data_IF_791361802922
#
_entry.id   IF_791361802922
#
_cell.length_a   1.000
_cell.length_b   1.000
_cell.length_c   1.000
_cell.angle_alpha   90.00
_cell.angle_beta   90.00
_cell.angle_gamma   90.00
#
_symmetry.space_group_name_H-M   'P 1'
#
loop_
_entity.id
_entity.type
_entity.pdbx_description
1 polymer ?
#
# COMPACT_ATOMS: atom_id res chain seq x y z
N UNK A 1 -7.06 -23.15 22.35
CA UNK A 1 -6.60 -22.83 20.76
C UNK A 1 -7.09 -21.84 20.78
N UNK A 2 -7.29 -20.66 21.01
CA UNK A 2 -8.23 -19.32 21.60
C UNK A 2 -7.67 -18.19 21.33
N UNK A 3 -6.44 -17.80 21.60
CA UNK A 3 -6.12 -16.29 21.71
C UNK A 3 -5.07 -15.56 20.99
N UNK A 4 -4.03 -16.49 21.69
CA UNK A 4 -2.66 -16.47 21.36
C UNK A 4 -2.13 -16.52 19.82
N UNK A 5 -3.07 -17.84 19.73
CA UNK A 5 -3.07 -18.01 17.52
C UNK A 5 -3.73 -16.92 16.80
N UNK A 6 -4.58 -16.20 17.53
CA UNK A 6 -4.96 -15.26 16.63
C UNK A 6 -4.52 -13.74 16.86
N UNK A 7 -3.73 -13.08 17.40
CA UNK A 7 -3.01 -12.16 17.62
C UNK A 7 -1.88 -12.49 16.84
N UNK A 8 -1.47 -13.21 16.81
CA UNK A 8 0.08 -14.21 16.32
C UNK A 8 -0.16 -14.00 14.39
N UNK A 9 -1.15 -14.66 13.97
CA UNK A 9 -1.78 -14.74 12.85
C UNK A 9 -2.12 -12.68 12.25
N UNK A 10 -2.23 -12.25 13.22
CA UNK A 10 -3.06 -11.00 12.41
C UNK A 10 -1.12 -10.25 12.31
N UNK A 11 -0.50 -10.37 13.27
CA UNK A 11 0.91 -9.88 12.78
C UNK A 11 1.78 -10.42 11.93
N UNK A 12 1.63 -11.90 11.36
CA UNK A 12 1.81 -12.23 10.55
C UNK A 12 1.18 -11.62 9.07
N UNK A 13 -0.32 -11.30 9.14
CA UNK A 13 -0.83 -10.82 7.90
C UNK A 13 -0.08 -9.44 7.52
N UNK A 14 -0.12 -8.68 8.72
CA UNK A 14 0.28 -7.74 8.71
C UNK A 14 1.76 -7.52 8.23
N UNK A 15 2.71 -8.43 8.71
CA UNK A 15 3.74 -7.79 8.11
C UNK A 15 4.16 -8.15 7.09
N UNK A 16 2.93 -9.34 6.36
CA UNK A 16 3.38 -9.90 4.60
C UNK A 16 2.51 -8.61 4.16
N UNK A 17 1.35 -8.05 4.54
CA UNK A 17 0.80 -7.01 4.25
C UNK A 17 1.75 -5.54 3.40
N UNK A 18 2.59 -5.25 5.32
CA UNK A 18 3.95 -4.01 4.91
C UNK A 18 4.99 -4.52 3.77
N UNK A 19 5.51 -5.77 4.04
CA UNK A 19 6.67 -6.43 3.15
C UNK A 19 5.96 -6.54 1.42
N UNK A 20 4.59 -6.63 0.94
CA UNK A 20 3.77 -6.15 -0.31
C UNK A 20 4.27 -4.59 -0.33
N UNK A 21 3.55 -4.29 0.39
CA UNK A 21 3.73 -2.79 0.17
C UNK A 21 4.92 -2.40 -0.24
N UNK A 22 6.49 -2.66 0.31
CA UNK A 22 7.53 -2.37 0.10
C UNK A 22 7.93 -2.71 -1.37
N UNK A 23 7.58 -4.31 -1.53
CA UNK A 23 7.88 -4.62 -2.84
C UNK A 23 7.25 -3.69 -3.93
N UNK A 24 6.11 -3.25 -3.94
CA UNK A 24 5.49 -2.33 -4.65
C UNK A 24 5.86 -0.92 -5.17
N UNK A 25 6.54 -1.04 -4.22
CA UNK A 25 7.21 0.56 -4.40
C UNK A 25 6.14 2.06 -3.58
N UNK A 26 5.26 1.42 -2.82
CA UNK A 26 4.12 1.88 -2.24
C UNK A 26 4.13 2.45 -0.95
N UNK A 27 5.34 1.98 -0.58
CA UNK A 27 5.74 2.70 0.59
C UNK A 27 5.26 3.81 1.19
N UNK A 28 5.20 4.92 2.41
CA UNK A 28 5.31 6.05 2.35
C UNK A 28 6.49 6.72 2.25
N UNK A 29 6.27 7.99 1.32
CA UNK A 29 7.21 8.68 0.37
C UNK A 29 8.15 8.04 -0.72
N UNK A 30 7.38 7.12 -1.05
CA UNK A 30 8.10 6.25 -2.38
C UNK A 30 7.03 7.14 -3.50
N UNK A 31 8.14 7.80 -4.24
CA UNK A 31 7.04 8.17 -5.71
C UNK A 31 7.41 7.54 -7.08
N UNK A 32 8.00 6.77 -6.77
CA UNK A 32 8.75 5.76 -8.41
C UNK A 32 7.61 5.16 -9.18
N UNK A 33 6.38 5.16 -8.55
CA UNK A 33 5.46 5.16 -9.59
C UNK A 33 4.58 6.22 -10.09
N UNK A 34 4.79 7.09 -9.34
CA UNK A 34 4.51 8.70 -10.34
C UNK A 34 5.43 9.26 -10.76
N UNK A 35 7.01 8.77 -10.58
CA UNK A 35 8.12 9.05 -11.50
C UNK A 35 7.90 8.29 -12.90
N UNK A 36 7.78 7.17 -12.44
CA UNK A 36 7.30 6.42 -13.65
C UNK A 36 5.89 7.05 -14.80
N UNK A 37 4.98 7.53 -14.14
CA UNK A 37 4.16 7.90 -15.19
C UNK A 37 4.43 9.49 -15.34
N UNK A 38 5.39 10.16 -15.32
CA UNK A 38 5.74 11.16 -15.45
C UNK A 38 6.71 11.08 -16.56
N UNK A 39 7.59 10.22 -16.42
CA UNK A 39 8.95 10.06 -17.26
C UNK A 39 7.99 9.37 -18.63
N UNK A 40 6.97 8.93 -18.45
CA UNK A 40 6.39 8.28 -19.92
C UNK A 40 5.44 9.42 -20.75
N UNK A 41 5.15 10.68 -19.77
CA UNK A 41 4.46 12.13 -20.29
C UNK A 41 5.72 12.47 -21.02
N UNK A 42 6.51 13.13 -20.00
CA UNK A 42 8.31 13.68 -20.97
C UNK A 42 8.41 13.02 -22.18
N UNK A 43 8.55 11.67 -22.17
CA UNK A 43 9.19 10.81 -23.35
C UNK A 43 7.98 10.95 -24.60
N UNK A 44 6.73 10.08 -24.28
CA UNK A 44 5.75 10.44 -25.35
C UNK A 44 5.04 12.15 -25.40
N UNK A 45 5.46 13.37 -25.47
CA UNK A 45 4.79 14.79 -25.24
C UNK A 45 3.82 14.89 -26.37
N UNK A 46 3.11 14.74 -25.75
CA UNK A 46 1.35 14.62 -26.06
C UNK A 46 0.05 14.71 -25.31
N UNK A 47 -0.57 15.38 -25.30
CA UNK A 47 -2.45 15.56 -24.76
C UNK A 47 -2.40 14.15 -24.08
N UNK A 48 -2.73 13.52 -25.03
CA UNK A 48 -3.17 11.71 -24.68
C UNK A 48 -1.97 11.30 -23.32
N UNK A 49 -0.63 11.50 -23.85
CA UNK A 49 0.02 10.84 -21.92
C UNK A 49 0.17 11.65 -21.33
N UNK A 50 -0.11 12.72 -21.02
CA UNK A 50 -0.71 13.58 -19.86
C UNK A 50 -2.02 13.06 -19.45
N UNK A 51 -3.22 12.45 -20.03
CA UNK A 51 -4.36 12.08 -19.72
C UNK A 51 -3.85 10.58 -19.15
N UNK A 52 -3.08 9.71 -19.88
CA UNK A 52 -2.58 8.33 -19.00
C UNK A 52 -1.75 8.74 -18.16
N UNK A 53 -0.64 9.52 -17.81
CA UNK A 53 -0.07 10.03 -16.45
C UNK A 53 -1.29 10.22 -15.88
N UNK A 54 -2.21 11.19 -15.56
CA UNK A 54 -3.00 11.29 -14.52
C UNK A 54 -4.14 10.42 -14.36
N UNK A 55 -4.38 9.35 -14.86
CA UNK A 55 -4.93 8.27 -14.77
C UNK A 55 -4.20 6.74 -13.68
N UNK A 56 -3.09 6.83 -14.74
CA UNK A 56 -1.90 6.28 -13.69
C UNK A 56 -2.00 6.72 -12.24
N UNK A 57 -1.68 8.07 -12.28
CA UNK A 57 -1.03 8.70 -11.03
C UNK A 57 -2.49 9.22 -9.90
N UNK A 58 -3.42 8.80 -10.46
CA UNK A 58 -4.65 9.08 -9.71
C UNK A 58 -5.06 7.72 -9.22
N UNK A 59 -4.60 6.60 -9.93
CA UNK A 59 -5.18 4.71 -9.18
C UNK A 59 -4.05 4.72 -8.37
N UNK A 60 -2.64 4.99 -8.87
CA UNK A 60 -1.62 4.96 -7.72
C UNK A 60 -2.03 5.70 -6.25
N UNK A 61 -2.12 6.68 -6.08
CA UNK A 61 -2.79 7.50 -5.37
C UNK A 61 -3.94 6.95 -4.23
N UNK A 62 -4.79 6.05 -5.27
CA UNK A 62 -6.04 5.56 -4.77
C UNK A 62 -5.63 4.00 -3.84
N UNK A 63 -4.83 3.28 -4.64
CA UNK A 63 -4.15 2.04 -3.85
C UNK A 63 -3.32 2.37 -2.79
N UNK A 64 -2.27 3.38 -2.66
CA UNK A 64 -1.71 3.48 -1.41
C UNK A 64 -2.68 3.87 0.13
N UNK A 65 -3.72 5.03 -0.45
CA UNK A 65 -4.64 4.86 0.21
C UNK A 65 -5.37 3.97 0.93
N UNK A 66 -5.74 2.82 -0.21
CA UNK A 66 -6.46 1.75 0.33
C UNK A 66 -5.45 0.35 1.06
N UNK A 67 -4.35 0.95 0.96
CA UNK A 67 -3.01 -0.35 1.65
C UNK A 67 -2.81 -0.06 2.78
N UNK A 68 -2.76 1.55 2.85
CA UNK A 68 -2.38 2.08 4.44
C UNK A 68 -3.97 2.36 5.42
N UNK A 69 -4.64 2.00 4.83
CA UNK A 69 -6.09 1.45 5.64
C UNK A 69 -6.30 0.35 5.90
N UNK A 70 -5.84 -0.94 5.10
CA UNK A 70 -5.48 -1.82 5.15
C UNK A 70 -4.16 -2.15 6.23
N UNK A 71 -3.12 -1.73 6.68
CA UNK A 71 -2.47 -1.70 7.45
C UNK A 71 -2.90 -0.77 8.75
N UNK A 72 -3.63 -0.22 8.80
CA UNK A 72 -4.23 0.49 9.96
C UNK A 72 -5.54 -0.39 10.83
N UNK A 73 -5.85 -1.00 10.05
CA UNK A 73 -7.06 -2.12 10.63
C UNK A 73 -6.75 -3.18 10.65
N UNK A 74 -5.41 -3.49 10.10
CA UNK A 74 -4.86 -4.55 11.01
C UNK A 74 -3.82 -4.37 12.11
N UNK A 75 -3.19 -3.27 12.06
CA UNK A 75 -2.69 -3.06 13.52
C UNK A 75 -3.83 -2.83 14.47
N UNK A 76 -4.91 -1.98 14.08
CA UNK A 76 -5.85 -1.91 15.19
C UNK A 76 -6.36 -3.44 15.52
N UNK A 77 -6.99 -4.44 14.51
CA UNK A 77 -7.30 -5.06 15.04
C UNK A 77 -5.83 -6.67 15.72
N UNK A 78 -4.55 -6.45 15.56
CA UNK A 78 -3.63 -6.85 16.57
C UNK A 78 -3.81 -6.40 17.93
N UNK A 79 -3.59 -4.91 17.96
CA UNK A 79 -3.92 -4.23 19.36
C UNK A 79 -4.96 -4.52 20.11
N UNK A 80 -6.05 -4.80 19.25
CA UNK A 80 -7.18 -5.38 20.14
C UNK A 80 -7.24 -6.42 20.56
N UNK A 81 -6.67 -7.66 19.85
CA UNK A 81 -6.35 -8.96 20.00
C UNK A 81 -5.59 -9.46 21.31
N UNK A 82 -6.58 -10.36 22.79
CA UNK A 82 -6.10 -10.49 23.35
C UNK A 82 -4.58 -11.02 23.29
N UNK A 83 -3.90 -10.82 23.97
CA UNK A 83 -2.61 -11.24 24.70
C UNK A 83 -2.87 -12.08 25.99
N UNK A 84 -2.05 -13.42 25.48
CA UNK A 84 -2.34 -14.32 26.97
C UNK A 84 -1.02 -13.94 27.98
N UNK A 85 -1.65 -13.48 28.88
CA UNK A 85 -0.83 -13.18 29.97
C UNK A 85 0.13 -14.28 30.79
#
# INVERSE_FOLDING_TARGET
MADSDKKTRIQEVLTRTQTARTTLSMADGDDQATALSRDLSEAWQSPKAEDEELAISGTLTQLKYYWSTLESNLQTAHDNAPSED
#
